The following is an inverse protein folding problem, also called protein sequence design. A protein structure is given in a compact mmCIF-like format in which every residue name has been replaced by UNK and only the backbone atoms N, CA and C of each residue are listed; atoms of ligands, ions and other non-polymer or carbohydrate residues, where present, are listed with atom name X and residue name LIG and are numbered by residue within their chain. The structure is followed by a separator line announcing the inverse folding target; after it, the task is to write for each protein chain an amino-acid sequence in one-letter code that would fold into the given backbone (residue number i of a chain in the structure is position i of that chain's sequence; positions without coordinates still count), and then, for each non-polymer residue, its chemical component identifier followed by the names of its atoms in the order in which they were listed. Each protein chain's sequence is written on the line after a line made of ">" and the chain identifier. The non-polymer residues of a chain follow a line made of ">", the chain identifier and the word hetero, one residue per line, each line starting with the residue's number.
data_IF_455306647074
#
_entry.id   IF_455306647074
#
_cell.length_a   1.000
_cell.length_b   1.000
_cell.length_c   1.000
_cell.angle_alpha   90.00
_cell.angle_beta   90.00
_cell.angle_gamma   90.00
#
_symmetry.space_group_name_H-M   'P 1'
#
loop_
_entity.id
_entity.type
_entity.pdbx_description
1 polymer ?
#
# COMPACT_ATOMS: atom_id res chain seq x y z
N UNK A 1 -24.48 -22.30 -8.24
CA UNK A 1 -24.52 -20.64 -8.51
C UNK A 1 -24.54 -20.13 -6.72
N UNK A 2 -23.34 -20.20 -6.21
CA UNK A 2 -24.05 -19.64 -5.23
C UNK A 2 -22.22 -19.04 -5.04
N UNK A 3 -22.40 -17.72 -4.83
CA UNK A 3 -21.45 -16.49 -4.82
C UNK A 3 -21.04 -16.34 -2.82
N UNK A 4 -20.28 -16.75 -2.15
CA UNK A 4 -19.73 -16.45 -0.84
C UNK A 4 -17.92 -16.40 -1.48
N UNK A 5 -17.29 -15.60 -1.43
CA UNK A 5 -15.80 -15.33 -1.69
C UNK A 5 -15.53 -13.77 -1.53
N UNK A 6 -16.18 -13.73 -0.22
CA UNK A 6 -14.89 -12.77 0.69
C UNK A 6 -13.95 -13.14 1.35
N UNK A 7 -12.76 -12.62 0.35
CA UNK A 7 -10.90 -13.44 0.80
C UNK A 7 -11.37 -13.39 2.52
N UNK A 8 -9.98 -14.69 2.99
CA UNK A 8 -10.40 -14.82 4.64
C UNK A 8 -9.05 -13.95 5.48
N UNK A 9 -8.53 -13.08 4.27
CA UNK A 9 -7.81 -12.02 5.47
C UNK A 9 -7.95 -10.82 6.31
N UNK A 10 -9.64 -10.66 6.05
CA UNK A 10 -10.50 -9.82 6.69
C UNK A 10 -10.44 -10.12 8.38
N UNK A 11 -10.22 -10.95 9.60
CA UNK A 11 -10.32 -11.19 10.33
C UNK A 11 -9.87 -10.67 11.12
N UNK A 12 -8.85 -9.72 10.85
CA UNK A 12 -7.36 -9.01 11.71
C UNK A 12 -7.54 -8.29 12.77
N UNK A 13 -8.81 -7.45 12.27
CA UNK A 13 -8.72 -5.63 13.45
C UNK A 13 -10.20 -5.56 13.18
N UNK A 14 -10.84 -6.65 14.10
CA UNK A 14 -12.11 -5.99 14.78
C UNK A 14 -12.15 -6.48 15.98
N UNK A 15 -11.64 -5.61 17.00
CA UNK A 15 -11.76 -5.14 18.33
C UNK A 15 -13.65 -5.47 18.50
N UNK A 16 -14.31 -6.26 19.33
CA UNK A 16 -15.49 -6.46 19.69
C UNK A 16 -16.32 -4.72 20.14
N UNK A 17 -15.68 -4.03 20.26
CA UNK A 17 -16.20 -2.78 19.99
C UNK A 17 -16.61 -2.17 19.12
N UNK A 18 -15.87 -2.21 17.72
CA UNK A 18 -16.15 -1.26 16.59
C UNK A 18 -17.27 -2.10 16.08
N UNK A 19 -17.91 -3.31 16.13
CA UNK A 19 -18.76 -4.09 15.35
C UNK A 19 -20.10 -3.39 16.09
N UNK A 20 -19.98 -3.77 17.71
CA UNK A 20 -20.95 -2.78 18.10
C UNK A 20 -21.04 -1.68 18.25
N UNK A 21 -20.65 -0.81 17.81
CA UNK A 21 -21.16 0.69 17.49
C UNK A 21 -21.14 0.85 16.44
N UNK A 22 -21.18 -0.16 15.25
CA UNK A 22 -21.38 -0.22 13.42
C UNK A 22 -23.23 -0.65 13.63
N UNK A 23 -23.61 -1.26 14.53
CA UNK A 23 -25.17 -2.21 15.07
C UNK A 23 -26.09 -1.45 15.38
N UNK A 24 -25.56 0.11 15.68
CA UNK A 24 -26.85 1.03 16.10
C UNK A 24 -26.37 2.63 15.38
N UNK A 25 -25.55 2.66 14.56
CA UNK A 25 -25.76 3.73 13.60
C UNK A 25 -26.60 4.11 13.01
N UNK A 26 -27.23 5.08 12.86
CA UNK A 26 -28.41 5.63 11.83
C UNK A 26 -27.43 5.23 10.21
N UNK A 27 -27.84 5.32 9.19
CA UNK A 27 -27.85 5.15 7.87
C UNK A 27 -26.22 6.22 7.35
N UNK A 28 -26.19 7.46 8.18
CA UNK A 28 -25.54 8.78 8.06
C UNK A 28 -24.38 8.60 9.14
N UNK A 29 -23.94 7.60 9.68
CA UNK A 29 -22.70 7.20 10.86
C UNK A 29 -22.40 6.76 10.14
N UNK A 30 -23.07 5.61 8.80
CA UNK A 30 -21.99 5.09 8.28
C UNK A 30 -20.78 5.74 7.31
N UNK A 31 -21.09 6.69 6.53
CA UNK A 31 -20.53 7.65 6.09
C UNK A 31 -19.28 7.70 6.68
N UNK A 32 -18.80 8.18 7.90
CA UNK A 32 -17.84 8.65 8.48
C UNK A 32 -16.89 7.33 8.65
N UNK A 33 -17.58 6.41 8.96
CA UNK A 33 -17.15 4.59 9.26
C UNK A 33 -17.03 4.17 8.19
N UNK A 34 -17.42 4.31 7.05
CA UNK A 34 -16.62 4.17 5.37
C UNK A 34 -15.54 4.91 5.29
N UNK A 35 -15.39 5.84 5.81
CA UNK A 35 -14.12 6.72 5.34
C UNK A 35 -13.08 6.32 6.40
N UNK A 36 -13.13 5.64 7.57
CA UNK A 36 -12.16 5.21 8.57
C UNK A 36 -11.96 3.80 7.89
N UNK A 37 -13.06 3.33 7.03
CA UNK A 37 -12.43 1.81 6.80
C UNK A 37 -11.69 1.71 5.54
N UNK A 38 -12.07 2.88 4.94
CA UNK A 38 -11.18 3.38 3.66
C UNK A 38 -9.88 3.87 3.73
N UNK A 39 -9.86 4.30 4.58
CA UNK A 39 -8.71 4.91 5.24
C UNK A 39 -7.57 3.62 5.54
N UNK A 40 -8.37 2.45 6.60
CA UNK A 40 -7.92 1.76 7.06
C UNK A 40 -7.20 0.44 5.94
N UNK A 41 -7.94 0.15 4.99
CA UNK A 41 -7.83 -0.68 3.50
C UNK A 41 -6.42 -0.12 3.11
N UNK A 42 -6.71 1.00 2.50
CA UNK A 42 -5.39 1.82 1.57
C UNK A 42 -4.15 1.44 2.68
N UNK A 43 -4.19 2.23 4.13
CA UNK A 43 -3.17 2.03 4.77
C UNK A 43 -2.56 0.48 4.80
N UNK A 44 -3.00 -0.21 4.78
CA UNK A 44 -2.35 -1.94 4.23
C UNK A 44 -2.21 -2.08 3.60
N UNK A 45 -2.90 -1.99 2.36
CA UNK A 45 -3.00 -2.02 0.57
C UNK A 45 -1.24 -1.52 0.17
N UNK A 46 -1.18 -0.19 1.12
CA UNK A 46 0.36 0.33 0.80
C UNK A 46 1.27 -0.28 1.60
N UNK A 47 1.17 -0.33 2.72
CA UNK A 47 1.90 -1.27 3.59
C UNK A 47 2.51 -2.98 3.09
N UNK A 48 1.65 -3.33 2.44
CA UNK A 48 2.04 -4.68 1.58
C UNK A 48 2.60 -4.25 0.24
N UNK A 49 2.20 -3.37 -0.51
CA UNK A 49 3.20 -2.88 -1.72
C UNK A 49 4.65 -2.31 -1.16
N UNK A 50 4.55 -1.56 -0.36
CA UNK A 50 5.89 -1.46 -0.09
C UNK A 50 7.13 -2.66 0.61
N UNK A 51 6.25 -3.41 1.28
CA UNK A 51 6.94 -5.08 2.17
C UNK A 51 7.19 -5.54 0.57
N UNK A 52 6.29 -5.86 -0.49
CA UNK A 52 7.24 -7.00 -1.63
C UNK A 52 7.65 -6.38 -2.60
N UNK A 53 7.50 -4.73 -2.73
CA UNK A 53 8.82 -4.24 -3.63
C UNK A 53 10.31 -4.45 -2.60
N UNK A 54 10.48 -3.75 -1.51
CA UNK A 54 11.26 -4.01 -0.29
C UNK A 54 12.01 -5.22 -0.54
N UNK A 55 11.18 -6.44 -0.50
CA UNK A 55 11.13 -7.51 -0.60
C UNK A 55 11.93 -7.98 -1.94
N UNK A 56 11.29 -7.52 -2.93
CA UNK A 56 11.65 -7.89 -4.85
C UNK A 56 13.57 -7.15 -4.75
N UNK A 57 13.69 -6.14 -4.34
CA UNK A 57 14.69 -5.04 -4.49
C UNK A 57 16.23 -6.11 -3.50
N UNK A 58 15.71 -6.31 -1.99
CA UNK A 58 16.85 -6.42 -1.08
C UNK A 58 17.07 -8.27 -1.82
N UNK A 59 15.90 -9.00 -1.95
CA UNK A 59 16.53 -10.75 -2.30
C UNK A 59 17.15 -10.99 -3.29
N UNK A 60 16.35 -9.76 -4.82
CA UNK A 60 16.98 -10.00 -5.81
C UNK A 60 18.52 -9.60 -5.42
N UNK A 61 18.62 -8.37 -5.26
CA UNK A 61 20.17 -7.97 -5.02
C UNK A 61 21.27 -8.91 -4.32
N UNK A 62 20.56 -9.32 -3.06
CA UNK A 62 21.32 -10.61 -2.58
C UNK A 62 21.91 -12.05 -3.23
N UNK A 63 20.82 -12.31 -4.16
CA UNK A 63 21.19 -13.50 -5.30
C UNK A 63 22.21 -12.66 -6.19
N UNK A 64 22.08 -11.78 -6.34
CA UNK A 64 23.42 -11.26 -7.77
C UNK A 64 24.44 -11.03 -6.88
N UNK A 65 25.01 -12.04 -6.38
CA UNK A 65 26.56 -12.39 -5.87
C UNK A 65 27.47 -11.49 -6.78
N UNK A 66 27.82 -11.31 -8.15
CA UNK A 66 28.56 -11.18 -9.23
C UNK A 66 27.80 -10.34 -10.12
N UNK A 67 26.75 -9.71 -10.52
CA UNK A 67 25.47 -9.48 -11.09
C UNK A 67 25.12 -8.09 -10.76
N UNK A 68 25.66 -6.86 -9.83
CA UNK A 68 25.14 -6.58 -9.12
C UNK A 68 24.75 -5.31 -9.66
N UNK A 69 25.38 -5.20 -10.58
CA UNK A 69 25.38 -3.47 -11.85
C UNK A 69 24.17 -3.94 -12.37
N UNK A 70 24.55 -5.17 -13.38
CA UNK A 70 23.16 -5.44 -13.95
C UNK A 70 21.83 -5.31 -13.34
N UNK A 71 21.58 -6.49 -12.29
CA UNK A 71 20.50 -6.60 -11.90
C UNK A 71 20.30 -5.09 -11.04
N UNK A 72 20.98 -4.24 -10.50
CA UNK A 72 20.48 -2.64 -9.99
C UNK A 72 20.42 -1.74 -11.29
N UNK A 73 20.10 -2.02 -12.88
CA UNK A 73 19.70 -1.47 -13.52
C UNK A 73 18.50 -1.44 -14.12
N UNK A 74 18.55 -2.92 -13.87
CA UNK A 74 16.71 -3.54 -13.95
C UNK A 74 16.14 -2.95 -12.83
N UNK A 75 16.15 -3.37 -11.81
CA UNK A 75 15.48 -2.61 -10.27
C UNK A 75 15.04 -1.06 -10.07
N UNK A 76 15.95 -0.47 -11.02
CA UNK A 76 16.36 1.04 -10.65
C UNK A 76 14.32 1.30 -11.71
N UNK A 77 14.82 1.60 -11.93
CA UNK A 77 13.46 2.13 -13.35
C UNK A 77 12.58 1.50 -12.16
N UNK A 78 11.93 0.27 -11.26
CA UNK A 78 10.96 -0.40 -10.84
C UNK A 78 10.79 0.14 -9.34
N UNK A 79 11.80 0.54 -8.69
CA UNK A 79 11.97 1.64 -7.64
C UNK A 79 11.53 2.92 -8.05
N UNK A 80 12.12 3.31 -9.26
CA UNK A 80 12.41 5.10 -9.26
C UNK A 80 10.20 5.44 -9.78
N UNK A 81 9.63 3.97 -10.35
CA UNK A 81 8.10 4.24 -10.89
C UNK A 81 7.62 4.28 -9.29
N UNK A 82 8.03 3.71 -9.07
CA UNK A 82 7.22 2.93 -7.37
C UNK A 82 7.25 4.49 -6.22
N UNK A 83 8.21 4.92 -6.82
CA UNK A 83 8.49 6.69 -5.55
C UNK A 83 7.37 7.56 -6.34
N UNK A 84 7.72 7.61 -7.90
CA UNK A 84 6.53 8.47 -8.66
C UNK A 84 5.34 8.06 -8.16
N UNK A 85 4.73 7.13 -7.86
CA UNK A 85 3.41 6.66 -7.17
C UNK A 85 3.51 6.77 -5.55
N UNK A 86 4.29 6.61 -4.59
CA UNK A 86 4.03 6.79 -3.38
C UNK A 86 4.03 8.61 -3.62
N UNK A 87 4.39 9.45 -4.19
CA UNK A 87 4.78 10.87 -4.33
C UNK A 87 3.11 11.26 -4.77
N UNK A 88 2.61 10.82 -5.80
CA UNK A 88 1.36 11.14 -6.23
C UNK A 88 0.05 10.62 -5.02
N UNK A 89 0.75 9.63 -4.37
CA UNK A 89 -0.50 8.71 -3.00
C UNK A 89 -0.25 10.03 -2.12
N UNK A 90 1.48 10.49 -1.48
CA UNK A 90 1.56 11.27 -0.68
C UNK A 90 1.10 12.62 -0.80
N UNK A 91 0.49 12.98 -2.22
CA UNK A 91 0.26 14.21 -2.43
C UNK A 91 -1.68 14.09 -2.07
N UNK A 92 -2.32 13.20 -2.57
CA UNK A 92 -3.64 12.98 -2.69
C UNK A 92 -3.98 13.13 -1.14
N UNK A 93 -2.90 12.56 -0.14
CA UNK A 93 -3.01 12.03 0.95
C UNK A 93 -3.24 12.97 2.03
N UNK A 94 -2.59 14.58 1.63
CA UNK A 94 -2.31 15.75 2.11
C UNK A 94 -3.79 16.30 1.51
N UNK A 95 -4.30 16.06 0.69
CA UNK A 95 -5.45 16.68 0.39
C UNK A 95 -6.77 15.96 1.20
N UNK A 96 -6.65 14.84 1.76
CA UNK A 96 -7.56 13.85 2.57
C UNK A 96 -7.47 14.29 3.70
N UNK A 97 -6.49 14.48 4.28
CA UNK A 97 -6.05 15.20 5.84
C UNK A 97 -6.56 16.62 5.89
N UNK A 98 -6.57 17.36 4.98
CA UNK A 98 -6.73 18.78 5.16
C UNK A 98 -8.62 18.56 5.13
N UNK A 99 -9.22 18.04 4.67
CA UNK A 99 -11.06 17.86 3.94
C UNK A 99 -11.47 16.73 5.55
N UNK A 100 -10.55 16.13 6.01
CA UNK A 100 -10.76 15.82 7.80
C UNK A 100 -10.61 16.76 8.79
N UNK A 101 -9.43 17.63 8.57
CA UNK A 101 -9.77 18.77 9.22
C UNK A 101 -10.33 19.82 9.37
N UNK A 102 -10.88 20.01 8.18
CA UNK A 102 -12.13 21.23 8.25
C UNK A 102 -13.70 20.66 8.40
N UNK A 103 -13.84 19.05 8.17
CA UNK A 103 -14.76 18.47 8.60
C UNK A 103 -15.13 18.38 10.09
N UNK A 104 -13.62 17.87 10.98
CA UNK A 104 -13.86 18.37 12.39
C UNK A 104 -14.26 19.72 12.98
N UNK A 105 -13.91 20.63 11.87
CA UNK A 105 -14.17 22.19 12.34
C UNK A 105 -15.64 22.34 12.73
N UNK A 106 -15.92 21.54 11.39
CA UNK A 106 -17.41 21.85 10.64
C UNK A 106 -18.44 21.11 12.01
N UNK A 107 -17.87 19.89 12.44
CA UNK A 107 -18.89 19.34 13.32
C UNK A 107 -18.46 19.77 14.68
N UNK A 108 -17.39 20.46 14.93
CA UNK A 108 -17.36 21.42 16.73
C UNK A 108 -17.89 22.67 16.61
N UNK A 109 -18.78 23.00 15.43
CA UNK A 109 -19.66 24.37 15.70
C UNK A 109 -18.44 25.59 15.41
N UNK A 110 -17.45 24.82 14.83
CA UNK A 110 -16.29 26.27 14.23
C UNK A 110 -16.84 26.73 12.89
N UNK A 111 -18.12 26.56 12.15
CA UNK A 111 -18.19 26.40 11.00
C UNK A 111 -18.56 28.04 10.33
N UNK A 112 -17.17 28.26 9.80
CA UNK A 112 -17.15 29.05 8.82
C UNK A 112 -17.37 28.81 7.36
N UNK A 113 -18.13 29.45 6.45
CA UNK A 113 -18.81 28.91 4.89
C UNK A 113 -17.37 28.15 4.30
N UNK A 114 -16.58 29.05 4.40
CA UNK A 114 -14.94 29.15 3.85
C UNK A 114 -14.72 27.55 3.93
N UNK A 115 -14.85 26.79 5.14
CA UNK A 115 -14.58 25.22 5.15
C UNK A 115 -15.53 24.12 4.44
N UNK A 116 -16.89 24.87 4.36
CA UNK A 116 -17.55 23.81 3.06
C UNK A 116 -17.39 23.68 1.69
N UNK A 117 -16.60 25.60 1.78
CA UNK A 117 -16.03 25.52 -0.13
C UNK A 117 -14.95 25.08 -0.45
N UNK A 118 -13.89 25.20 0.60
CA UNK A 118 -12.65 24.29 0.83
C UNK A 118 -12.82 22.50 0.35
N UNK A 119 -13.66 22.35 1.14
CA UNK A 119 -13.66 20.67 1.16
C UNK A 119 -13.63 20.17 -0.09
N UNK A 120 -14.66 21.27 -0.79
CA UNK A 120 -14.44 20.58 -2.06
C UNK A 120 -13.66 20.58 -3.16
N UNK A 121 -12.64 22.08 -2.49
CA UNK A 121 -11.22 22.08 -3.48
C UNK A 121 -10.08 20.64 -3.01
N UNK A 122 -10.97 20.39 -2.18
CA UNK A 122 -9.79 18.89 -1.39
C UNK A 122 -9.83 17.77 -2.16
N UNK A 123 -11.45 17.43 -2.49
CA UNK A 123 -11.72 16.60 -3.12
C UNK A 123 -10.94 16.50 -4.61
N UNK A 124 -11.62 17.94 -5.53
CA UNK A 124 -10.69 17.88 -6.86
C UNK A 124 -8.91 18.32 -6.47
N UNK A 125 -8.83 18.41 -6.14
CA UNK A 125 -7.24 18.33 -5.51
C UNK A 125 -6.61 16.90 -5.33
N UNK A 126 -7.49 15.99 -4.58
CA UNK A 126 -7.32 14.54 -4.42
C UNK A 126 -7.14 13.64 -6.00
N UNK A 127 -8.64 14.04 -6.41
CA UNK A 127 -8.78 13.52 -7.69
C UNK A 127 -7.48 13.87 -8.76
N UNK A 128 -7.18 15.19 -9.08
CA UNK A 128 -6.26 15.20 -9.87
C UNK A 128 -4.92 14.21 -9.75
N UNK A 129 -4.54 14.03 -8.14
CA UNK A 129 -3.68 13.31 -8.03
C UNK A 129 -3.69 11.56 -8.51
N UNK A 130 -4.94 10.96 -7.95
CA UNK A 130 -5.57 9.80 -8.62
C UNK A 130 -5.04 9.88 -9.82
N UNK A 131 -5.51 10.67 -10.63
CA UNK A 131 -5.73 10.19 -11.64
C UNK A 131 -3.69 10.16 -12.70
N UNK A 132 -3.27 11.18 -11.74
CA UNK A 132 -1.88 10.82 -12.00
C UNK A 132 -1.36 9.80 -11.71
N UNK A 133 -1.97 9.02 -10.73
CA UNK A 133 -1.62 7.56 -10.38
C UNK A 133 -2.00 6.61 -10.85
N UNK A 134 -2.95 6.72 -11.46
CA UNK A 134 -3.54 5.94 -12.78
C UNK A 134 -2.44 6.01 -13.62
N UNK A 135 -2.31 7.12 -14.23
CA UNK A 135 -1.48 6.93 -15.37
C UNK A 135 -0.26 6.71 -15.20
N UNK A 136 0.76 7.00 -13.99
CA UNK A 136 1.67 5.95 -13.66
C UNK A 136 1.85 4.36 -13.69
N UNK A 137 0.92 4.26 -13.00
CA UNK A 137 0.28 2.40 -12.74
C UNK A 137 0.06 1.79 -13.90
N UNK A 138 -0.93 2.63 -14.68
CA UNK A 138 -1.72 1.92 -15.69
C UNK A 138 -0.81 1.56 -17.25
N UNK A 139 -0.20 3.00 -17.47
CA UNK A 139 0.74 3.21 -18.56
C UNK A 139 2.08 2.80 -18.41
N UNK A 140 2.42 2.73 -17.60
CA UNK A 140 4.18 2.33 -17.44
C UNK A 140 4.92 1.56 -16.31
N UNK A 141 4.15 1.36 -15.15
CA UNK A 141 4.23 0.23 -14.41
C UNK A 141 3.84 -1.14 -14.57
N UNK A 142 2.95 -1.36 -15.01
CA UNK A 142 3.03 -3.28 -15.63
C UNK A 142 3.64 -3.34 -16.86
N UNK A 143 3.78 -2.65 -17.65
CA UNK A 143 4.90 -3.25 -19.07
C UNK A 143 6.39 -3.21 -18.65
N UNK A 144 6.52 -2.22 -17.13
CA UNK A 144 8.06 -2.35 -16.37
C UNK A 144 8.47 -3.80 -15.95
N UNK A 145 7.32 -3.91 -14.87
CA UNK A 145 7.29 -4.91 -14.13
C UNK A 145 7.48 -6.48 -15.48
N UNK A 146 6.49 -6.52 -16.28
CA UNK A 146 6.93 -7.65 -17.02
C UNK A 146 8.34 -7.60 -18.03
N UNK A 147 8.48 -6.51 -18.70
CA UNK A 147 9.63 -6.57 -19.08
C UNK A 147 10.66 -7.08 -18.09
N UNK A 148 10.70 -6.61 -16.87
CA UNK A 148 11.72 -7.13 -15.96
C UNK A 148 12.07 -8.30 -15.58
N UNK A 149 10.68 -9.30 -16.07
CA UNK A 149 10.53 -10.41 -15.23
C UNK A 149 12.06 -11.43 -15.79
N UNK A 150 11.97 -10.89 -17.32
CA UNK A 150 12.54 -12.22 -17.84
C UNK A 150 14.04 -11.28 -17.70
N UNK A 151 14.08 -10.75 -17.62
CA UNK A 151 15.63 -9.68 -17.43
C UNK A 151 16.21 -10.51 -15.77
N UNK A 152 15.07 -9.99 -15.12
CA UNK A 152 15.78 -10.63 -13.90
C UNK A 152 15.66 -12.36 -13.54
N UNK A 153 15.31 -12.68 -14.05
CA UNK A 153 15.61 -14.31 -14.07
C UNK A 153 16.54 -14.54 -14.67
N UNK A 154 16.88 -13.85 -15.94
CA UNK A 154 18.28 -14.60 -16.89
C UNK A 154 19.74 -13.78 -16.44
N UNK A 155 19.39 -12.97 -15.52
CA UNK A 155 20.58 -12.14 -14.79
C UNK A 155 20.87 -13.47 -13.53
N UNK A 156 19.56 -13.60 -13.01
CA UNK A 156 19.91 -14.65 -12.14
C UNK A 156 20.46 -16.01 -12.44
N UNK A 157 19.78 -16.16 -13.38
CA UNK A 157 20.04 -17.69 -13.64
C UNK A 157 21.80 -17.97 -13.91
N UNK A 158 22.35 -16.44 -14.80
CA UNK A 158 23.95 -16.73 -15.06
C UNK A 158 23.93 -17.51 -15.76
N UNK A 159 25.35 -18.11 -16.29
CA UNK A 159 25.61 -19.44 -17.63
C UNK A 159 24.79 -20.76 -16.88
N UNK A 160 25.05 -21.08 -18.59
CA UNK A 160 24.54 -22.67 -18.68
C UNK A 160 25.13 -23.76 -17.74
N UNK A 161 26.59 -23.07 -17.33
CA UNK A 161 27.17 -24.14 -16.65
C UNK A 161 26.81 -23.84 -15.04
N UNK A 162 26.24 -22.64 -14.83
CA UNK A 162 26.22 -22.13 -13.16
C UNK A 162 24.70 -22.72 -12.62
N UNK A 163 23.58 -22.89 -14.04
CA UNK A 163 22.17 -23.64 -14.16
C UNK A 163 22.25 -24.92 -13.88
N UNK A 164 23.28 -25.89 -14.54
CA UNK A 164 23.30 -27.00 -14.02
C UNK A 164 23.79 -27.01 -13.14
N UNK A 165 24.42 -26.50 -12.00
CA UNK A 165 25.24 -26.59 -10.77
C UNK A 165 24.21 -25.67 -9.80
N UNK A 166 23.13 -25.05 -9.61
CA UNK A 166 21.97 -24.59 -8.99
C UNK A 166 20.94 -25.96 -9.46
N UNK A 167 20.94 -26.31 -10.46
CA UNK A 167 19.57 -28.04 -10.12
C UNK A 167 20.22 -28.82 -9.97
N UNK A 168 21.49 -28.91 -10.13
CA UNK A 168 22.22 -30.53 -9.41
C UNK A 168 21.98 -30.29 -7.89
N UNK A 169 22.55 -29.39 -6.88
CA UNK A 169 22.63 -28.99 -5.47
C UNK A 169 20.86 -28.94 -4.94
N UNK A 170 19.90 -28.63 -5.54
CA UNK A 170 18.52 -28.71 -5.49
C UNK A 170 18.06 -29.82 -5.39
N UNK A 171 18.42 -30.47 -6.41
CA UNK A 171 17.87 -32.25 -6.87
C UNK A 171 18.89 -32.98 -5.42
N UNK A 172 19.88 -33.26 -5.35
CA UNK A 172 21.03 -33.94 -4.61
C UNK A 172 21.33 -33.39 -3.38
N UNK A 173 21.10 -32.61 -2.90
CA UNK A 173 21.70 -31.92 -1.81
C UNK A 173 20.44 -31.80 -0.46
N UNK A 174 19.38 -31.70 -1.28
CA UNK A 174 18.25 -30.88 -0.64
C UNK A 174 18.53 -29.39 0.04
N UNK A 175 19.48 -28.71 -0.83
CA UNK A 175 19.76 -27.71 -0.24
C UNK A 175 19.23 -26.92 -1.47
N UNK A 176 18.35 -26.37 -1.48
CA UNK A 176 18.10 -25.08 -2.90
C UNK A 176 18.82 -24.04 -2.42
N UNK A 177 19.85 -23.32 -3.71
CA UNK A 177 20.57 -22.13 -3.09
C UNK A 177 19.03 -20.88 -3.54
N UNK A 178 19.84 -20.01 -2.47
CA UNK A 178 18.90 -18.89 -1.85
C UNK A 178 18.53 -18.29 -3.87
N UNK A 179 19.48 -17.55 -4.81
CA UNK A 179 19.29 -17.81 -5.68
C UNK A 179 18.27 -18.28 -6.60
N UNK A 180 18.46 -19.46 -6.54
CA UNK A 180 17.03 -19.63 -7.25
C UNK A 180 15.78 -20.45 -6.38
N UNK A 181 15.74 -20.32 -5.49
CA UNK A 181 14.02 -20.04 -4.26
C UNK A 181 13.89 -18.18 -4.91
N UNK A 182 14.44 -17.58 -4.88
CA UNK A 182 14.42 -15.93 -5.59
C UNK A 182 13.99 -15.71 -7.00
N UNK A 183 14.87 -16.41 -8.08
CA UNK A 183 14.68 -16.80 -9.21
C UNK A 183 13.17 -17.61 -9.45
N UNK A 184 12.18 -18.54 -8.75
CA UNK A 184 11.33 -19.07 -8.81
C UNK A 184 10.26 -18.09 -8.48
N UNK A 185 10.62 -17.37 -7.60
CA UNK A 185 9.80 -16.17 -6.74
C UNK A 185 9.48 -14.96 -7.42
N UNK A 186 10.11 -14.51 -8.56
CA UNK A 186 9.90 -13.05 -9.08
C UNK A 186 8.54 -12.67 -9.78
N UNK A 187 8.06 -14.49 -10.67
CA UNK A 187 7.15 -13.46 -11.35
C UNK A 187 5.69 -13.58 -10.19
N UNK A 188 5.93 -14.26 -9.05
CA UNK A 188 4.80 -13.90 -7.93
C UNK A 188 5.17 -12.72 -7.51
N UNK A 189 6.09 -12.36 -7.04
CA UNK A 189 6.56 -10.92 -6.47
C UNK A 189 5.94 -9.78 -7.25
N UNK A 190 6.40 -10.11 -8.74
CA UNK A 190 5.64 -8.51 -9.84
C UNK A 190 4.50 -8.80 -9.50
N UNK A 191 4.21 -9.83 -9.72
CA UNK A 191 2.10 -9.80 -9.72
C UNK A 191 1.70 -9.60 -8.71
N UNK A 192 2.26 -9.80 -7.48
CA UNK A 192 1.70 -9.59 -6.57
C UNK A 192 1.99 -7.63 -6.02
N UNK A 193 2.78 -7.46 -6.52
CA UNK A 193 3.64 -5.74 -6.69
C UNK A 193 2.26 -4.79 -7.42
N UNK A 194 1.77 -5.28 -8.92
CA UNK A 194 0.83 -5.14 -9.88
C UNK A 194 -0.95 -5.21 -9.08
N UNK A 195 -0.83 -6.12 -8.61
CA UNK A 195 -1.73 -6.54 -7.62
C UNK A 195 -2.16 -5.30 -7.14
N UNK A 196 -1.21 -5.58 -5.92
CA UNK A 196 -0.75 -4.22 -4.54
C UNK A 196 -1.39 -3.13 -5.01
N UNK A 197 -1.04 -2.68 -6.53
CA UNK A 197 -1.08 -1.16 -6.92
C UNK A 197 -2.11 -1.14 -7.35
N UNK A 198 -2.75 -2.12 -8.17
CA UNK A 198 -4.17 -1.89 -8.19
C UNK A 198 -4.93 -1.37 -7.25
N UNK A 199 -5.39 -2.44 -6.30
CA UNK A 199 -5.88 -2.29 -5.06
C UNK A 199 -6.34 -1.09 -4.71
N UNK A 200 -4.68 -0.54 -4.08
CA UNK A 200 -4.25 0.73 -3.58
C UNK A 200 -5.19 1.66 -4.90
N UNK A 201 -5.34 1.63 -6.24
CA UNK A 201 -5.90 2.86 -6.65
C UNK A 201 -7.54 2.81 -6.81
N UNK A 202 -7.91 1.44 -6.41
CA UNK A 202 -9.10 1.57 -6.16
C UNK A 202 -10.03 1.93 -5.04
N UNK A 203 -9.10 1.78 -4.35
CA UNK A 203 -9.50 2.32 -2.74
C UNK A 203 -9.32 3.75 -2.79
N UNK A 204 -8.26 4.15 -3.12
CA UNK A 204 -8.21 5.81 -4.00
C UNK A 204 -9.86 6.01 -4.26
N UNK A 205 -9.99 5.45 -5.39
CA UNK A 205 -11.34 5.69 -5.93
C UNK A 205 -12.33 5.82 -5.26
N UNK A 206 -12.45 4.68 -4.47
CA UNK A 206 -13.73 4.69 -3.10
C UNK A 206 -13.20 5.09 -2.39
N UNK A 207 -12.55 5.68 -1.47
CA UNK A 207 -12.08 7.02 -0.66
C UNK A 207 -12.48 8.18 -1.01
N UNK A 208 -12.10 8.79 -2.82
CA UNK A 208 -12.94 9.85 -3.22
C UNK A 208 -14.41 9.98 -3.12
N UNK A 209 -15.17 8.90 -3.86
CA UNK A 209 -16.63 8.68 -3.57
C UNK A 209 -16.99 8.93 -2.08
N UNK A 210 -16.93 8.43 -1.03
CA UNK A 210 -16.58 8.36 0.14
C UNK A 210 -17.03 10.09 0.32
N UNK A 211 -15.35 10.72 0.03
CA UNK A 211 -15.21 12.22 0.76
C UNK A 211 -15.87 12.84 0.19
N UNK A 212 -16.76 12.38 -1.26
CA UNK A 212 -17.92 13.36 -2.09
C UNK A 212 -19.11 13.31 -1.45
N UNK A 213 -19.44 11.86 -0.62
CA UNK A 213 -21.03 12.18 -0.22
C UNK A 213 -20.80 12.58 1.09
N UNK A 214 -19.66 12.62 1.98
CA UNK A 214 -19.59 13.32 3.27
C UNK A 214 -19.67 14.98 2.77
N UNK A 215 -18.71 15.41 2.18
CA UNK A 215 -18.97 16.96 1.47
C UNK A 215 -20.39 17.42 1.19
N UNK A 216 -21.28 16.48 0.46
CA UNK A 216 -22.48 16.54 0.08
C UNK A 216 -23.50 16.95 1.73
N UNK A 217 -22.99 15.97 2.68
CA UNK A 217 -23.54 16.05 4.06
C UNK A 217 -23.32 17.39 4.40
N UNK A 218 -21.88 17.94 4.26
CA UNK A 218 -21.65 18.62 5.19
C UNK A 218 -22.30 19.82 4.20
N UNK A 219 -22.84 19.94 3.34
CA UNK A 219 -24.21 20.91 2.98
C UNK A 219 -25.34 21.20 3.17
N UNK A 220 -25.39 19.77 3.98
CA UNK A 220 -27.26 19.96 4.80
C UNK A 220 -27.37 20.16 5.82
N UNK A 221 -28.08 21.73 5.96
CA UNK A 221 -28.18 21.76 7.29
C UNK A 221 -28.61 21.17 8.15
N UNK A 222 -29.69 20.35 7.63
CA UNK A 222 -30.52 19.83 8.99
C UNK A 222 -29.39 18.30 9.53
N UNK A 223 -28.46 18.28 8.92
CA UNK A 223 -27.78 17.09 8.97
C UNK A 223 -26.62 17.85 9.47
N UNK A 224 -25.87 18.88 9.53
CA UNK A 224 -24.98 19.74 10.35
C UNK A 224 -25.69 19.72 11.82
N UNK A 225 -27.06 20.52 11.93
CA UNK A 225 -27.63 20.50 13.04
C UNK A 225 -28.06 19.33 14.15
N UNK A 226 -28.08 17.76 13.38
CA UNK A 226 -27.71 16.68 13.94
C UNK A 226 -26.49 16.27 14.00
N UNK A 227 -25.79 17.04 13.57
CA UNK A 227 -24.34 16.05 13.84
C UNK A 227 -23.42 17.07 14.60
N UNK A 228 -23.40 18.46 14.62
CA UNK A 228 -22.43 19.16 15.44
C UNK A 228 -23.01 18.80 16.97
N UNK A 229 -21.42 18.95 17.25
CA UNK A 229 -21.83 18.48 18.89
C UNK A 229 -21.58 17.21 19.09
N UNK A 230 -22.02 15.84 18.46
CA UNK A 230 -21.76 14.72 18.50
C UNK A 230 -20.34 14.28 19.43
N UNK A 231 -20.08 14.02 20.69
CA UNK A 231 -18.87 13.47 20.36
C UNK A 231 -18.52 12.34 20.32
N UNK A 232 -19.49 11.35 19.95
CA UNK A 232 -19.03 9.79 19.39
C UNK A 232 -18.65 9.98 17.70
N UNK A 233 -19.71 10.91 17.16
CA UNK A 233 -19.05 11.35 15.26
C UNK A 233 -17.78 12.22 15.21
N UNK A 234 -17.51 13.04 16.69
CA UNK A 234 -16.22 13.78 16.58
C UNK A 234 -15.03 12.98 16.67
N UNK A 235 -15.32 12.00 17.93
CA UNK A 235 -13.94 11.17 18.29
C UNK A 235 -13.40 10.43 16.80
N UNK A 236 -14.56 9.77 16.14
CA UNK A 236 -14.38 8.56 15.54
C UNK A 236 -13.69 9.40 14.25
N UNK A 237 -14.13 10.78 13.74
CA UNK A 237 -13.54 11.45 13.01
C UNK A 237 -12.04 11.56 13.42
N UNK A 238 -11.99 12.40 14.65
CA UNK A 238 -10.56 12.92 15.31
C UNK A 238 -9.47 12.17 15.14
N UNK A 239 -10.28 10.47 15.43
CA UNK A 239 -9.22 9.25 15.46
C UNK A 239 -8.87 8.89 13.99
N UNK A 240 -9.68 9.15 13.34
CA UNK A 240 -9.71 9.15 11.52
C UNK A 240 -8.40 9.89 11.40
N UNK A 241 -8.32 10.74 11.78
CA UNK A 241 -7.98 12.43 11.46
C UNK A 241 -5.66 12.00 12.25
N UNK A 242 -6.31 11.78 13.01
CA UNK A 242 -4.82 10.96 13.75
C UNK A 242 -3.98 10.13 13.28
N UNK A 243 -4.93 8.99 12.59
CA UNK A 243 -4.09 7.90 12.05
C UNK A 243 -3.56 8.62 10.75
N UNK A 244 -4.64 9.09 9.49
CA UNK A 244 -4.14 9.67 8.49
C UNK A 244 -2.93 10.96 8.48
N UNK A 245 -2.86 11.69 9.67
CA UNK A 245 -1.87 11.99 10.33
C UNK A 245 -0.47 11.73 10.08
N UNK A 246 -0.51 10.41 11.37
CA UNK A 246 0.82 9.58 11.08
C UNK A 246 1.22 8.95 9.94
N UNK A 247 0.55 9.17 9.33
CA UNK A 247 0.77 7.89 7.88
C UNK A 247 1.36 8.70 6.95
N UNK A 248 1.04 10.35 6.85
CA UNK A 248 1.70 11.18 5.64
C UNK A 248 2.98 11.68 6.30
N UNK A 249 3.09 11.37 7.83
CA UNK A 249 4.48 11.90 8.12
C UNK A 249 5.65 10.62 7.88
N UNK A 250 4.53 9.69 7.77
CA UNK A 250 5.67 7.90 7.40
C UNK A 250 6.29 8.18 5.99
N UNK A 251 5.62 8.66 5.08
CA UNK A 251 5.59 8.26 3.63
C UNK A 251 7.06 8.97 3.32
N UNK A 252 7.16 10.12 3.83
CA UNK A 252 8.68 10.70 3.54
C UNK A 252 9.99 9.43 4.09
N UNK A 253 9.75 8.89 5.16
CA UNK A 253 10.72 7.82 5.45
C UNK A 253 10.33 6.67 4.47
N UNK A 254 9.24 6.06 4.06
CA UNK A 254 9.17 5.66 3.28
C UNK A 254 10.51 5.58 2.04
N UNK A 255 9.96 6.57 1.46
CA UNK A 255 10.53 6.99 0.19
C UNK A 255 12.33 6.98 0.44
N UNK A 256 12.23 7.54 1.40
CA UNK A 256 14.14 7.64 1.91
C UNK A 256 13.98 6.17 2.14
N UNK A 257 13.83 5.76 2.66
CA UNK A 257 14.24 3.69 2.71
C UNK A 257 14.10 3.12 1.44
N UNK A 258 13.81 3.48 0.21
CA UNK A 258 14.13 2.77 -0.84
C UNK A 258 15.06 3.59 -1.56
N UNK A 259 15.44 5.08 -1.12
CA UNK A 259 16.81 5.39 -1.72
C UNK A 259 18.49 5.14 -0.89
N UNK A 260 18.00 4.69 0.46
CA UNK A 260 18.98 4.10 1.46
C UNK A 260 19.70 3.03 1.34
N UNK A 261 19.58 2.40 -0.45
CA UNK A 261 20.08 1.19 -0.90
C UNK A 261 20.96 1.48 -1.87
N UNK A 262 21.83 2.87 -1.72
CA UNK A 262 22.53 3.22 -2.94
C UNK A 262 24.09 3.33 -1.91
N UNK A 263 24.41 2.87 -0.75
CA UNK A 263 25.24 3.73 0.41
C UNK A 263 26.64 2.67 0.80
N UNK A 264 27.23 1.93 0.17
CA UNK A 264 28.12 1.25 0.52
C UNK A 264 28.66 0.13 1.27
N UNK A 265 27.45 0.43 2.23
CA UNK A 265 27.76 -1.29 3.56
C UNK A 265 26.72 -2.21 2.76
N UNK A 266 27.13 -3.38 2.94
CA UNK A 266 26.46 -4.44 2.79
C UNK A 266 24.97 -4.70 3.69
N UNK A 267 24.11 -4.79 3.34
CA UNK A 267 23.48 -5.41 4.09
C UNK A 267 24.24 -6.29 4.83
N UNK A 268 23.84 -6.55 6.51
CA UNK A 268 23.76 -7.50 6.93
C UNK A 268 22.73 -8.24 7.00
N UNK A 269 22.83 -9.89 6.14
CA UNK A 269 22.08 -10.37 6.21
C UNK A 269 21.62 -10.39 7.39
N UNK A 270 20.60 -10.10 7.53
CA UNK A 270 18.74 -10.49 8.60
C UNK A 270 18.95 -12.26 8.67
N UNK A 271 19.60 -12.29 9.91
CA UNK A 271 19.38 -13.80 9.95
C UNK A 271 18.83 -14.34 9.71
N UNK A 272 17.12 -13.44 10.05
CA UNK A 272 15.93 -14.17 9.58
C UNK A 272 15.57 -14.67 7.86
N UNK A 273 16.69 -14.09 7.04
CA UNK A 273 16.99 -14.76 5.70
C UNK A 273 17.70 -15.53 5.05
N UNK A 274 18.37 -16.17 5.81
CA UNK A 274 19.49 -17.00 5.48
C UNK A 274 19.12 -18.43 6.22
N UNK A 275 19.34 -19.43 5.47
CA UNK A 275 18.92 -20.77 6.09
C UNK A 275 17.88 -20.73 6.42
N UNK A 276 17.45 -22.01 6.98
CA UNK A 276 15.79 -22.89 7.01
C UNK A 276 15.09 -22.12 8.39
N UNK A 277 15.07 -20.71 8.20
CA UNK A 277 13.72 -19.99 9.13
C UNK A 277 12.76 -20.48 9.15
N UNK A 278 12.04 -21.56 10.53
CA UNK A 278 10.59 -21.22 10.72
C UNK A 278 9.47 -20.37 10.37
N UNK A 279 10.09 -19.33 10.40
CA UNK A 279 9.48 -18.15 9.96
C UNK A 279 8.89 -17.70 8.34
N UNK A 280 10.02 -17.90 7.50
CA UNK A 280 9.81 -17.48 6.54
C UNK A 280 8.96 -19.28 5.65
N UNK A 281 8.97 -20.60 6.50
CA UNK A 281 8.18 -21.74 6.58
C UNK A 281 6.93 -21.81 7.01
N UNK A 282 6.62 -20.85 7.69
CA UNK A 282 5.28 -20.80 8.28
C UNK A 282 4.43 -19.80 7.15
N UNK A 283 5.11 -19.00 6.61
CA UNK A 283 4.36 -18.84 5.34
C UNK A 283 4.22 -19.74 4.33
N UNK A 284 4.95 -20.48 4.11
CA UNK A 284 4.83 -21.51 3.13
C UNK A 284 4.09 -22.48 3.58
N UNK A 285 3.59 -23.08 4.94
CA UNK A 285 2.81 -23.85 5.76
C UNK A 285 0.98 -23.67 5.76
N UNK A 286 0.44 -21.83 5.48
CA UNK A 286 -0.62 -22.08 4.90
C UNK A 286 -0.92 -21.98 4.03
N UNK A 287 -0.50 -23.03 2.65
CA UNK A 287 -1.01 -23.31 1.75
C UNK A 287 -2.23 -24.20 1.93
#
# INVERSE_FOLDING_TARGET
>A
MSASGLNPRFKGIQGDDFLAIMKHAPKDQNEITALANAINTLLNDVESFHSNLMCLITQTSLAAMFGCSVISSILTPIRDIAVEFYRAISAMWKEVYLFLLEGLSILRSECEYKYIANAEHHIRAAQVDYLRACQIIESRFENLLWDSEELLITELRGSCGFEILLHLTKRFCTLSSYRLIVMECIPRRLSMLWDDAREILACLNHLGEVMSRIQIRFRSPEWRAYYTGRGDVINLLSQTFHYTSSWHNSVDERIRRLYGYSGGQELPIRREYVGPNESVWGWYSSL
#
